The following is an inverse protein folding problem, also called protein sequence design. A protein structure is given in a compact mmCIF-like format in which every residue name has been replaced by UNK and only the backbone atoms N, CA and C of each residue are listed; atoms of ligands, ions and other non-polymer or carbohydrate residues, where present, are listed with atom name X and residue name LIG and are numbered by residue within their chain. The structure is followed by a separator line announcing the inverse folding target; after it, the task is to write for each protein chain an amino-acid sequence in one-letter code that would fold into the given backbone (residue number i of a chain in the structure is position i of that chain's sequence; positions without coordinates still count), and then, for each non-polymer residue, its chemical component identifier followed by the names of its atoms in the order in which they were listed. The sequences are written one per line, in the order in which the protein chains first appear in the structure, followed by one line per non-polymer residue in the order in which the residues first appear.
data_IF_501407263168
#
_entry.id   IF_501407263168
#
_cell.length_a   1.000
_cell.length_b   1.000
_cell.length_c   1.000
_cell.angle_alpha   90.00
_cell.angle_beta   90.00
_cell.angle_gamma   90.00
#
_symmetry.space_group_name_H-M   'P 1'
#
loop_
_entity.id
_entity.type
_entity.pdbx_description
1 polymer ?
#
# COMPACT_ATOMS: atom_id res chain seq x y z
N UNK A 1 28.70 -45.20 8.30
CA UNK A 1 28.24 -44.82 9.47
C UNK A 1 27.40 -43.86 9.13
N UNK A 2 26.68 -44.02 10.08
CA UNK A 2 25.03 -43.19 9.93
C UNK A 2 24.96 -42.29 9.82
N UNK A 3 24.10 -41.46 9.33
CA UNK A 3 22.50 -41.17 9.40
C UNK A 3 22.27 -40.66 10.10
N UNK A 4 21.45 -38.98 9.81
CA UNK A 4 20.01 -38.87 10.76
C UNK A 4 19.67 -37.55 10.00
N UNK A 5 18.82 -38.11 9.12
CA UNK A 5 17.27 -37.18 8.77
C UNK A 5 16.82 -36.60 9.98
N UNK A 6 15.89 -35.00 9.86
CA UNK A 6 15.10 -34.88 10.86
C UNK A 6 14.06 -33.95 10.40
N UNK A 7 13.30 -35.35 10.25
CA UNK A 7 11.44 -35.30 10.01
C UNK A 7 11.01 -33.93 11.36
N UNK A 8 9.77 -33.23 10.71
CA UNK A 8 8.21 -33.61 11.43
C UNK A 8 8.76 -31.94 12.37
N UNK A 9 7.86 -31.05 11.81
CA UNK A 9 7.43 -29.79 12.53
C UNK A 9 5.90 -30.38 13.45
N UNK A 10 6.44 -30.51 14.44
CA UNK A 10 5.33 -31.25 15.68
C UNK A 10 4.98 -29.41 16.50
N UNK A 11 4.00 -29.46 16.55
CA UNK A 11 3.41 -28.84 17.51
C UNK A 11 3.22 -29.14 18.45
N UNK A 12 3.41 -28.41 19.59
CA UNK A 12 2.93 -28.27 20.95
C UNK A 12 2.86 -27.30 21.89
N UNK A 13 2.48 -27.03 22.96
CA UNK A 13 0.92 -25.94 23.40
C UNK A 13 1.30 -24.96 24.02
N UNK A 14 0.84 -23.86 24.07
CA UNK A 14 0.20 -22.75 25.68
C UNK A 14 -0.86 -22.71 26.16
N UNK A 15 -1.75 -23.53 26.38
CA UNK A 15 -2.39 -22.83 27.52
C UNK A 15 -2.40 -21.82 28.54
N UNK A 16 -2.87 -20.62 28.49
CA UNK A 16 -3.14 -19.38 29.03
C UNK A 16 -4.76 -19.76 29.83
N UNK A 17 -5.58 -19.83 30.38
CA UNK A 17 -6.49 -19.87 31.08
C UNK A 17 -6.83 -18.15 31.59
N UNK A 18 -7.45 -17.62 31.30
CA UNK A 18 -8.01 -16.27 31.77
C UNK A 18 -9.58 -16.58 31.79
N UNK A 19 -10.09 -17.01 33.06
CA UNK A 19 -11.35 -16.75 33.21
C UNK A 19 -12.15 -15.11 32.78
N UNK A 20 -13.33 -14.91 32.08
CA UNK A 20 -13.97 -13.88 32.37
C UNK A 20 -15.24 -14.18 31.76
N UNK A 21 -16.00 -14.02 32.52
CA UNK A 21 -17.36 -14.66 32.49
C UNK A 21 -18.27 -13.51 32.22
N UNK A 22 -19.07 -14.14 30.81
CA UNK A 22 -20.25 -13.49 30.17
C UNK A 22 -20.26 -14.77 28.95
N UNK A 23 -21.18 -15.41 29.28
CA UNK A 23 -21.87 -16.30 28.33
C UNK A 23 -21.95 -15.67 26.68
N UNK A 24 -21.06 -15.46 25.69
CA UNK A 24 -21.89 -15.23 24.54
C UNK A 24 -21.52 -16.66 23.58
N UNK A 25 -22.74 -16.60 23.43
CA UNK A 25 -22.87 -18.23 22.40
C UNK A 25 -22.35 -17.68 21.00
N UNK A 26 -21.72 -19.01 20.50
CA UNK A 26 -21.32 -18.67 19.16
C UNK A 26 -22.19 -18.74 18.09
N UNK A 27 -22.20 -17.65 17.44
CA UNK A 27 -23.24 -17.43 15.87
C UNK A 27 -22.72 -18.54 15.16
N UNK A 28 -23.33 -19.83 14.71
CA UNK A 28 -22.57 -20.70 13.44
C UNK A 28 -22.85 -20.01 12.46
N UNK A 29 -22.19 -19.70 11.42
CA UNK A 29 -22.59 -19.30 10.07
C UNK A 29 -22.79 -20.07 9.40
N UNK A 30 -23.56 -21.31 8.53
CA UNK A 30 -23.34 -22.47 8.17
C UNK A 30 -23.17 -21.88 6.15
N UNK A 31 -22.22 -21.45 5.80
CA UNK A 31 -22.51 -21.38 4.37
C UNK A 31 -23.44 -22.55 3.54
N UNK A 32 -24.23 -21.34 3.07
CA UNK A 32 -25.32 -22.59 1.96
C UNK A 32 -24.60 -23.48 0.75
N UNK A 33 -23.96 -24.38 0.93
CA UNK A 33 -23.34 -25.46 -0.55
C UNK A 33 -23.68 -24.59 -1.47
N UNK A 34 -23.21 -24.22 -2.77
CA UNK A 34 -23.50 -23.90 -4.08
C UNK A 34 -23.67 -25.19 -4.88
N UNK A 35 -25.09 -25.09 -5.77
CA UNK A 35 -25.72 -26.05 -5.89
C UNK A 35 -24.85 -26.50 -6.86
N UNK A 36 -24.55 -28.04 -7.06
CA UNK A 36 -23.40 -28.54 -7.69
C UNK A 36 -23.89 -28.61 -9.06
N UNK A 37 -22.79 -28.09 -9.70
CA UNK A 37 -22.70 -28.46 -11.56
C UNK A 37 -22.74 -29.75 -11.61
N UNK A 38 -23.04 -30.10 -12.49
CA UNK A 38 -23.15 -31.49 -13.39
C UNK A 38 -21.90 -31.59 -13.95
N UNK A 39 -21.21 -32.65 -13.57
CA UNK A 39 -19.94 -33.10 -14.31
C UNK A 39 -19.34 -33.33 -15.93
N UNK A 40 -19.19 -32.21 -16.43
CA UNK A 40 -18.91 -32.17 -17.43
C UNK A 40 -17.19 -32.75 -17.61
N UNK A 41 -16.59 -33.66 -17.68
CA UNK A 41 -15.68 -34.72 -18.34
C UNK A 41 -15.07 -33.71 -19.23
N UNK A 42 -14.09 -33.17 -19.20
CA UNK A 42 -13.33 -32.43 -20.48
C UNK A 42 -11.73 -33.01 -20.53
N UNK A 43 -11.37 -33.83 -20.79
CA UNK A 43 -10.22 -34.19 -21.11
C UNK A 43 -8.76 -33.27 -21.76
N UNK A 44 -7.98 -33.04 -21.83
CA UNK A 44 -6.90 -32.43 -22.09
C UNK A 44 -6.83 -32.71 -24.09
N UNK A 45 -6.62 -31.71 -24.46
CA UNK A 45 -6.58 -32.17 -26.12
C UNK A 45 -5.32 -31.25 -26.53
N UNK A 46 -4.63 -31.89 -27.25
CA UNK A 46 -2.75 -31.57 -27.90
C UNK A 46 -3.64 -31.23 -29.08
N UNK A 47 -2.87 -30.43 -29.63
CA UNK A 47 -3.07 -29.92 -30.84
C UNK A 47 -2.38 -30.95 -31.71
N UNK A 48 -3.68 -31.40 -33.28
CA UNK A 48 -2.80 -32.04 -33.92
C UNK A 48 -3.82 -32.05 -35.41
N UNK A 49 -3.07 -32.46 -36.53
CA UNK A 49 -3.52 -31.80 -38.20
C UNK A 49 -4.71 -32.75 -38.48
N UNK A 50 -5.35 -32.07 -39.08
CA UNK A 50 -6.08 -32.69 -40.60
C UNK A 50 -7.35 -33.56 -40.95
N UNK A 51 -8.28 -33.14 -41.67
CA UNK A 51 -9.27 -33.78 -42.43
C UNK A 51 -10.75 -33.46 -41.77
N UNK A 52 -11.53 -33.35 -42.60
CA UNK A 52 -12.72 -32.73 -42.74
C UNK A 52 -14.01 -33.72 -41.77
N UNK A 53 -14.91 -33.11 -41.81
CA UNK A 53 -16.35 -32.99 -41.29
C UNK A 53 -17.46 -33.41 -41.87
N UNK A 54 -18.14 -34.17 -41.98
CA UNK A 54 -19.21 -34.97 -42.91
C UNK A 54 -20.39 -34.32 -42.52
N UNK A 55 -21.40 -33.96 -42.79
CA UNK A 55 -22.71 -32.99 -42.40
C UNK A 55 -23.66 -34.02 -41.71
N UNK A 56 -24.19 -32.89 -40.71
CA UNK A 56 -24.77 -33.44 -39.43
C UNK A 56 -26.53 -33.73 -40.03
N UNK A 57 -27.02 -34.91 -39.45
CA UNK A 57 -28.08 -35.00 -39.79
C UNK A 57 -29.15 -34.03 -39.04
N UNK A 58 -30.46 -34.04 -39.41
CA UNK A 58 -31.37 -32.76 -38.09
C UNK A 58 -31.86 -33.52 -37.00
N UNK A 59 -32.04 -32.97 -35.57
CA UNK A 59 -32.70 -33.42 -34.75
C UNK A 59 -33.84 -33.16 -34.55
N UNK A 60 -34.82 -34.01 -34.28
CA UNK A 60 -36.36 -33.89 -34.20
C UNK A 60 -36.75 -33.02 -33.31
N UNK A 61 -37.61 -31.89 -33.46
CA UNK A 61 -38.17 -30.68 -33.01
C UNK A 61 -39.32 -31.00 -32.47
N UNK A 62 -39.31 -31.82 -31.11
CA UNK A 62 -40.61 -31.66 -30.47
C UNK A 62 -39.75 -30.69 -29.48
N UNK A 63 -41.00 -29.95 -29.10
CA UNK A 63 -41.26 -28.86 -27.64
C UNK A 63 -41.08 -29.62 -26.23
N UNK A 64 -40.35 -29.35 -25.44
CA UNK A 64 -40.17 -29.74 -24.09
C UNK A 64 -41.67 -29.01 -23.23
N UNK A 65 -42.27 -29.29 -23.33
CA UNK A 65 -43.46 -29.08 -22.43
C UNK A 65 -43.04 -29.08 -20.94
N UNK A 66 -42.47 -28.27 -19.92
CA UNK A 66 -42.72 -28.12 -18.30
C UNK A 66 -44.07 -28.60 -17.77
N UNK A 67 -43.88 -29.33 -17.13
CA UNK A 67 -45.38 -29.89 -16.21
C UNK A 67 -45.67 -28.59 -15.61
N UNK A 68 -46.95 -28.36 -15.56
CA UNK A 68 -47.20 -26.95 -14.46
C UNK A 68 -47.37 -27.06 -13.51
N UNK A 69 -47.41 -26.26 -12.46
CA UNK A 69 -47.22 -25.62 -11.00
C UNK A 69 -48.19 -26.45 -10.37
N UNK A 70 -49.61 -26.84 -10.49
CA UNK A 70 -50.54 -27.48 -9.94
C UNK A 70 -50.08 -28.90 -9.62
N UNK A 71 -49.59 -29.27 -10.45
CA UNK A 71 -49.53 -31.14 -10.69
C UNK A 71 -48.30 -31.54 -9.18
N UNK A 72 -47.36 -30.38 -8.63
CA UNK A 72 -46.70 -30.91 -7.61
C UNK A 72 -46.93 -30.16 -6.12
N UNK A 73 -48.08 -29.40 -6.18
CA UNK A 73 -49.06 -29.12 -4.88
C UNK A 73 -49.77 -30.28 -4.18
N UNK A 74 -50.22 -31.24 -4.80
CA UNK A 74 -50.99 -32.27 -4.72
C UNK A 74 -50.32 -33.42 -3.63
N UNK A 75 -49.23 -33.24 -3.36
CA UNK A 75 -48.26 -34.44 -3.31
C UNK A 75 -47.46 -34.30 -1.63
N UNK A 76 -47.89 -32.84 -0.79
CA UNK A 76 -47.41 -32.07 -0.02
C UNK A 76 -48.20 -32.23 1.18
N UNK A 77 -48.86 -33.12 1.84
CA UNK A 77 -49.68 -33.14 2.80
C UNK A 77 -49.18 -33.28 4.28
N UNK A 78 -48.20 -32.61 4.29
CA UNK A 78 -47.81 -31.53 5.58
C UNK A 78 -47.84 -30.77 5.98
N UNK A 79 -48.00 -30.15 7.42
CA UNK A 79 -48.48 -29.05 8.01
C UNK A 79 -46.93 -28.38 7.84
N UNK A 80 -47.02 -27.23 7.09
CA UNK A 80 -45.76 -26.14 7.15
C UNK A 80 -46.23 -25.62 8.65
N UNK A 81 -45.61 -25.48 9.42
CA UNK A 81 -45.31 -24.70 10.69
C UNK A 81 -44.26 -23.81 10.14
N UNK A 82 -44.25 -22.47 9.78
CA UNK A 82 -44.03 -21.06 9.58
C UNK A 82 -43.28 -20.79 10.82
N UNK A 83 -42.17 -21.46 11.37
CA UNK A 83 -41.50 -20.29 12.63
C UNK A 83 -41.59 -19.30 12.19
N UNK A 84 -42.23 -18.32 13.61
CA UNK A 84 -42.12 -16.69 13.21
C UNK A 84 -40.54 -16.36 12.63
N UNK A 85 -40.33 -15.56 11.73
CA UNK A 85 -39.11 -15.12 11.33
C UNK A 85 -39.10 -14.12 12.29
N UNK A 86 -38.04 -14.22 13.01
CA UNK A 86 -37.60 -13.50 14.07
C UNK A 86 -36.65 -12.22 13.25
N UNK A 87 -37.05 -11.33 12.83
CA UNK A 87 -36.26 -10.23 12.31
C UNK A 87 -35.56 -9.57 13.36
N UNK A 88 -33.96 -10.26 12.69
CA UNK A 88 -32.99 -9.57 13.26
C UNK A 88 -33.18 -8.15 12.90
N UNK A 89 -32.87 -6.94 13.29
CA UNK A 89 -32.90 -5.92 13.13
C UNK A 89 -31.48 -5.13 13.60
N UNK A 90 -30.76 -5.12 12.37
CA UNK A 90 -29.60 -4.79 12.34
C UNK A 90 -29.23 -3.44 12.46
N UNK A 91 -29.10 -2.45 13.72
CA UNK A 91 -29.41 -1.24 13.98
C UNK A 91 -27.67 -0.67 13.25
N UNK A 92 -27.03 -0.63 12.91
CA UNK A 92 -25.81 0.14 12.34
C UNK A 92 -25.77 -0.23 10.89
N UNK A 93 -24.96 0.94 10.12
CA UNK A 93 -24.71 1.28 8.68
C UNK A 93 -24.10 0.16 8.25
N UNK A 94 -24.58 -1.10 7.44
CA UNK A 94 -24.08 -2.27 7.12
C UNK A 94 -23.03 -1.28 6.09
N UNK A 95 -21.71 -0.95 6.29
CA UNK A 95 -20.66 -0.71 5.75
C UNK A 95 -20.46 -1.07 4.35
N UNK A 96 -21.36 -0.31 3.64
CA UNK A 96 -21.21 -0.71 1.97
C UNK A 96 -20.20 -0.17 1.45
N UNK A 97 -19.82 1.02 1.70
CA UNK A 97 -19.28 1.78 1.53
C UNK A 97 -17.09 1.05 1.87
N UNK A 98 -17.09 1.01 0.49
CA UNK A 98 -15.22 0.49 0.15
C UNK A 98 -14.27 1.47 0.77
N UNK A 99 -14.80 2.77 1.23
CA UNK A 99 -13.95 3.63 1.94
C UNK A 99 -14.27 4.42 2.98
N UNK A 100 -13.41 4.48 3.88
CA UNK A 100 -14.11 5.16 5.08
C UNK A 100 -14.21 6.52 5.07
N UNK A 101 -14.82 7.33 6.45
CA UNK A 101 -15.28 9.15 6.31
C UNK A 101 -13.78 9.57 6.32
N UNK A 102 -13.63 10.74 6.15
CA UNK A 102 -12.70 11.31 6.72
C UNK A 102 -12.60 11.53 8.16
N UNK A 103 -13.18 11.56 9.14
CA UNK A 103 -13.22 11.19 10.52
C UNK A 103 -12.33 9.85 11.20
N UNK A 104 -12.94 8.99 10.55
CA UNK A 104 -13.05 7.60 10.69
C UNK A 104 -11.14 7.58 10.15
N UNK A 105 -11.07 7.90 9.06
CA UNK A 105 -9.50 8.18 8.38
C UNK A 105 -8.89 8.37 9.53
N UNK A 106 -9.06 9.94 9.88
CA UNK A 106 -8.70 10.33 10.68
C UNK A 106 -7.99 9.82 12.20
N UNK A 107 -8.61 9.08 13.34
CA UNK A 107 -9.19 7.80 13.98
C UNK A 107 -7.82 7.32 13.54
N UNK A 108 -8.22 6.33 12.71
CA UNK A 108 -7.56 5.24 12.04
C UNK A 108 -5.43 6.01 12.01
N UNK A 109 -5.39 6.94 11.28
CA UNK A 109 -4.43 7.54 11.10
C UNK A 109 -3.02 8.18 12.44
N UNK A 110 -4.81 8.31 13.35
CA UNK A 110 -3.70 8.48 15.02
C UNK A 110 -3.31 7.14 15.45
N UNK A 111 -4.28 6.16 15.57
CA UNK A 111 -4.29 4.98 16.14
C UNK A 111 -2.84 4.69 15.42
N UNK A 112 -2.86 4.54 13.69
CA UNK A 112 -1.61 3.88 13.42
C UNK A 112 -0.40 4.90 13.88
N UNK A 113 -0.51 5.93 13.67
CA UNK A 113 0.96 7.04 14.26
C UNK A 113 1.26 6.10 16.10
N UNK A 114 0.56 6.30 16.59
CA UNK A 114 0.26 5.37 17.89
C UNK A 114 1.16 4.14 18.06
N UNK A 115 0.57 2.89 17.12
CA UNK A 115 1.14 1.73 16.77
C UNK A 115 2.53 1.78 16.76
N UNK A 116 2.65 2.87 15.71
CA UNK A 116 4.41 2.36 15.27
C UNK A 116 5.36 3.60 16.07
N UNK A 117 4.77 4.72 16.75
CA UNK A 117 5.49 5.37 17.68
C UNK A 117 6.30 4.01 19.53
N UNK A 118 5.08 3.36 19.53
CA UNK A 118 5.38 2.25 20.43
C UNK A 118 5.96 0.88 19.77
N UNK A 119 6.79 1.02 18.87
CA UNK A 119 7.35 -0.22 18.44
C UNK A 119 9.09 -0.22 18.90
N UNK A 120 10.08 -1.38 19.21
CA UNK A 120 10.91 -0.93 19.83
C UNK A 120 12.08 -0.53 18.66
N UNK A 121 12.92 0.07 19.40
CA UNK A 121 14.15 0.80 17.98
C UNK A 121 14.24 -0.03 17.27
N UNK A 122 14.77 -1.18 17.49
CA UNK A 122 15.23 -1.82 16.02
C UNK A 122 13.97 -2.79 15.55
N UNK A 123 12.99 -2.99 15.52
CA UNK A 123 12.03 -3.30 14.57
C UNK A 123 11.52 -1.83 13.49
N UNK A 124 11.72 -1.14 14.17
CA UNK A 124 11.37 0.65 13.41
C UNK A 124 12.69 0.45 12.55
N UNK A 125 14.08 0.40 13.05
CA UNK A 125 14.98 0.28 12.04
C UNK A 125 15.03 -0.83 10.91
N UNK A 126 14.80 -2.12 11.58
CA UNK A 126 14.15 -3.49 10.24
C UNK A 126 13.29 -3.45 9.45
N UNK A 127 12.11 -2.82 9.78
CA UNK A 127 11.36 -2.12 9.19
C UNK A 127 11.63 -0.95 8.00
N UNK A 128 12.05 -0.15 8.62
CA UNK A 128 12.85 0.97 7.67
C UNK A 128 13.54 0.69 6.28
N UNK A 129 14.72 -0.16 7.21
CA UNK A 129 15.35 -0.52 6.12
C UNK A 129 14.65 -1.76 5.21
N UNK A 130 13.87 -2.07 5.17
CA UNK A 130 12.68 -3.23 4.22
C UNK A 130 12.18 -2.20 3.57
N UNK A 131 11.63 -1.15 4.08
CA UNK A 131 11.05 -0.11 3.07
C UNK A 131 11.96 0.69 2.08
N UNK A 132 12.98 1.18 2.66
CA UNK A 132 14.08 2.01 2.26
C UNK A 132 14.46 0.46 0.68
N UNK A 133 14.42 -0.61 0.79
CA UNK A 133 14.90 -1.41 -0.29
C UNK A 133 13.40 -1.62 -1.06
N UNK A 134 12.01 -1.61 -0.38
CA UNK A 134 11.01 -1.10 -1.97
C UNK A 134 11.84 0.10 -2.24
N UNK A 135 11.82 0.88 -1.48
CA UNK A 135 12.16 2.52 -2.59
C UNK A 135 13.16 2.21 -3.65
N UNK A 136 14.31 1.70 -3.20
CA UNK A 136 15.38 1.13 -4.17
C UNK A 136 14.74 0.31 -5.63
N UNK A 137 13.96 -0.98 -5.17
CA UNK A 137 13.40 -1.39 -6.10
C UNK A 137 12.15 -0.72 -6.84
N UNK A 138 11.66 0.07 -6.54
CA UNK A 138 11.05 0.81 -7.65
C UNK A 138 11.71 2.16 -8.36
N UNK A 139 12.67 3.11 -7.62
CA UNK A 139 13.21 3.85 -8.10
C UNK A 139 14.24 2.97 -9.44
N UNK A 140 14.74 1.79 -9.33
CA UNK A 140 15.10 0.72 -10.59
C UNK A 140 14.16 0.93 -11.67
N UNK A 141 13.23 0.43 -11.38
CA UNK A 141 12.23 0.37 -12.45
C UNK A 141 11.59 1.67 -12.75
N UNK A 142 11.82 2.69 -12.34
CA UNK A 142 11.47 3.80 -12.65
C UNK A 142 13.15 4.12 -14.00
N UNK A 143 14.01 4.05 -13.28
CA UNK A 143 15.28 4.25 -13.94
C UNK A 143 14.94 3.41 -15.21
N UNK A 144 14.70 2.35 -15.37
CA UNK A 144 14.47 1.46 -16.26
C UNK A 144 14.17 1.77 -17.32
N UNK A 145 12.86 2.40 -17.07
CA UNK A 145 11.78 2.88 -18.10
C UNK A 145 12.01 3.71 -18.30
N UNK A 146 11.49 5.00 -17.64
CA UNK A 146 11.37 6.91 -17.98
C UNK A 146 12.61 6.90 -18.23
N UNK A 147 13.74 7.08 -18.31
CA UNK A 147 15.09 7.65 -18.92
C UNK A 147 15.26 6.63 -20.05
N UNK A 148 15.15 6.02 -20.38
CA UNK A 148 15.14 4.78 -21.76
C UNK A 148 14.13 5.17 -22.82
N UNK A 149 12.75 5.67 -22.30
CA UNK A 149 11.38 5.83 -23.78
C UNK A 149 11.65 7.56 -24.29
N UNK A 150 12.88 7.48 -24.89
CA UNK A 150 13.72 8.43 -25.59
C UNK A 150 12.88 8.97 -26.89
N UNK A 151 12.25 8.18 -27.40
CA UNK A 151 11.16 8.08 -28.96
C UNK A 151 10.42 9.34 -28.24
N UNK A 152 9.44 8.67 -27.10
CA UNK A 152 8.39 9.00 -26.79
C UNK A 152 8.52 10.06 -26.26
N UNK A 153 9.87 10.77 -25.18
CA UNK A 153 10.02 12.16 -24.25
C UNK A 153 10.43 12.94 -25.43
N UNK A 154 10.69 12.47 -26.98
CA UNK A 154 10.88 13.61 -27.61
C UNK A 154 9.93 14.04 -28.97
N UNK A 155 9.05 12.98 -28.96
CA UNK A 155 7.67 13.84 -29.18
C UNK A 155 6.63 14.08 -28.79
N UNK A 156 6.47 13.18 -27.13
CA UNK A 156 5.75 13.05 -26.18
C UNK A 156 5.93 13.62 -25.10
N UNK A 157 6.64 14.29 -24.72
CA UNK A 157 7.43 14.97 -23.31
C UNK A 157 6.41 14.76 -22.04
N UNK A 158 5.04 14.83 -21.91
CA UNK A 158 4.16 15.20 -21.23
C UNK A 158 3.29 13.35 -20.73
N UNK A 159 3.54 12.48 -22.01
CA UNK A 159 3.25 10.94 -21.73
C UNK A 159 4.52 9.73 -21.13
N UNK A 160 5.87 10.80 -21.55
CA UNK A 160 6.81 10.30 -21.27
C UNK A 160 6.75 10.90 -19.38
N UNK A 161 6.13 11.48 -18.97
CA UNK A 161 6.73 12.45 -17.81
C UNK A 161 5.86 10.97 -16.84
N UNK A 162 4.03 11.07 -17.47
CA UNK A 162 3.75 10.27 -17.13
C UNK A 162 3.40 8.96 -16.50
N UNK A 163 4.72 8.28 -17.94
CA UNK A 163 4.64 6.64 -17.61
C UNK A 163 6.02 6.67 -16.74
N UNK A 164 6.84 7.53 -17.16
CA UNK A 164 8.03 7.41 -15.74
C UNK A 164 7.01 7.71 -14.38
N UNK A 165 6.26 8.67 -13.53
CA UNK A 165 5.15 8.84 -12.56
C UNK A 165 4.84 7.48 -12.43
N UNK A 166 3.99 6.89 -13.22
CA UNK A 166 2.60 5.97 -13.09
C UNK A 166 3.81 4.41 -12.25
N UNK A 167 5.12 4.49 -12.69
CA UNK A 167 5.56 3.01 -12.90
C UNK A 167 6.90 3.12 -11.50
N UNK A 168 7.06 1.98 -10.96
CA UNK A 168 8.37 2.10 -10.12
C UNK A 168 7.51 2.75 -8.54
N UNK A 169 7.64 3.87 -8.57
CA UNK A 169 7.49 4.63 -7.29
C UNK A 169 5.59 4.11 -6.31
N UNK A 170 4.50 4.12 -7.52
CA UNK A 170 3.44 3.99 -6.81
C UNK A 170 3.59 2.16 -6.04
N UNK A 171 4.20 1.41 -6.59
CA UNK A 171 4.11 0.09 -6.56
C UNK A 171 5.32 0.03 -5.21
N UNK A 172 6.38 0.76 -5.24
CA UNK A 172 6.92 0.92 -3.78
C UNK A 172 6.18 1.12 -2.55
N UNK A 173 5.32 2.50 -2.87
CA UNK A 173 4.20 2.94 -1.79
C UNK A 173 3.59 1.22 -1.64
N UNK A 174 2.85 0.95 -2.30
CA UNK A 174 2.02 -0.34 -2.45
C UNK A 174 2.37 -1.53 -1.25
N UNK A 175 3.57 -1.60 -1.79
CA UNK A 175 4.59 -2.71 -0.67
C UNK A 175 4.65 -2.23 0.55
N UNK A 176 5.28 -1.15 0.79
CA UNK A 176 5.58 -0.40 2.18
C UNK A 176 4.32 -0.68 3.22
N UNK A 177 3.22 0.04 2.38
CA UNK A 177 1.62 -0.47 3.18
C UNK A 177 1.23 -1.47 3.42
N UNK A 178 1.16 -2.47 2.18
CA UNK A 178 0.71 -3.83 2.75
C UNK A 178 1.71 -4.85 3.38
N UNK A 179 2.79 -4.81 3.31
CA UNK A 179 3.83 -5.09 3.99
C UNK A 179 4.43 -4.50 5.44
N UNK A 180 3.68 -3.45 6.15
CA UNK A 180 3.46 -2.95 7.23
C UNK A 180 5.29 -2.36 7.49
N UNK A 181 5.82 -1.81 6.58
CA UNK A 181 6.77 -1.24 6.55
C UNK A 181 7.09 -0.11 7.35
N UNK A 182 8.45 0.25 7.78
CA UNK A 182 8.51 1.73 8.42
C UNK A 182 9.32 3.13 7.28
N UNK A 183 8.54 3.59 6.68
CA UNK A 183 8.85 4.68 5.66
C UNK A 183 8.37 6.13 6.75
N UNK A 184 9.83 6.75 6.49
CA UNK A 184 10.01 8.05 7.70
C UNK A 184 8.84 8.96 6.73
N UNK A 185 8.84 9.42 5.69
CA UNK A 185 7.48 10.19 5.01
C UNK A 185 6.35 10.48 5.60
N UNK A 186 6.08 8.72 5.47
CA UNK A 186 4.29 8.61 5.34
C UNK A 186 4.30 9.06 7.48
N UNK A 187 5.64 8.29 8.08
CA UNK A 187 5.47 8.13 9.44
C UNK A 187 5.58 10.02 9.80
N UNK A 188 5.87 10.58 9.30
CA UNK A 188 6.06 12.18 9.62
C UNK A 188 4.61 12.95 10.24
N UNK A 189 3.65 12.25 9.06
CA UNK A 189 2.03 12.19 9.35
C UNK A 189 1.44 11.72 10.01
N UNK A 190 1.60 10.39 10.19
CA UNK A 190 1.35 9.35 11.37
C UNK A 190 1.87 9.35 12.60
N UNK A 191 2.71 9.84 12.95
CA UNK A 191 3.37 10.05 14.26
C UNK A 191 2.43 10.85 14.86
N UNK A 192 2.77 12.23 14.25
CA UNK A 192 2.35 13.70 14.71
C UNK A 192 0.79 13.64 14.44
N UNK A 193 0.09 13.28 13.74
CA UNK A 193 -1.39 12.98 14.51
C UNK A 193 -1.62 12.01 15.49
N UNK A 194 -0.86 10.86 16.10
CA UNK A 194 -0.81 10.17 17.41
C UNK A 194 -0.70 11.41 18.57
N UNK A 195 0.86 11.74 18.10
CA UNK A 195 0.86 13.25 19.26
C UNK A 195 -0.02 14.03 19.45
N UNK A 196 -0.72 14.73 18.42
CA UNK A 196 -1.87 15.58 18.56
C UNK A 196 -2.41 15.17 19.49
N UNK A 197 -3.23 13.67 19.10
CA UNK A 197 -4.33 13.46 19.91
C UNK A 197 -4.20 12.91 21.49
N UNK A 198 -2.54 13.29 21.72
CA UNK A 198 -2.54 13.23 23.41
C UNK A 198 -2.00 11.58 23.22
N UNK A 199 -2.01 10.80 22.36
CA UNK A 199 -1.58 8.87 21.84
C UNK A 199 -0.10 8.68 22.48
N UNK A 200 0.67 9.74 22.12
CA UNK A 200 2.20 9.61 22.29
C UNK A 200 3.06 10.96 22.67
N UNK A 201 3.87 10.76 23.58
CA UNK A 201 5.14 11.33 23.85
C UNK A 201 5.49 12.01 22.43
N UNK A 202 6.08 13.34 22.80
CA UNK A 202 7.02 13.37 21.11
C UNK A 202 8.16 12.94 21.25
N UNK A 203 8.87 12.90 22.04
CA UNK A 203 10.28 11.96 22.26
C UNK A 203 10.02 10.29 21.45
N UNK A 204 8.90 9.86 21.59
CA UNK A 204 8.54 8.84 20.31
C UNK A 204 8.46 8.95 19.57
N UNK A 205 7.69 10.05 19.00
CA UNK A 205 7.35 10.51 17.61
C UNK A 205 9.18 10.44 16.99
N UNK A 206 9.95 11.22 17.69
CA UNK A 206 11.25 11.56 17.61
C UNK A 206 12.08 10.34 17.15
N UNK A 207 12.23 9.71 18.08
CA UNK A 207 12.74 7.85 18.08
C UNK A 207 12.03 6.99 16.54
N UNK A 208 10.88 7.18 16.39
CA UNK A 208 10.30 6.69 15.31
C UNK A 208 11.23 7.34 14.09
N UNK A 209 10.82 8.52 14.15
CA UNK A 209 11.91 9.17 12.84
C UNK A 209 12.94 9.15 12.56
N UNK A 210 13.61 9.17 13.57
CA UNK A 210 15.36 9.21 13.75
C UNK A 210 15.74 7.50 13.27
N UNK A 211 14.85 6.52 13.63
CA UNK A 211 15.20 5.14 13.54
C UNK A 211 14.59 4.49 12.15
N UNK A 212 13.01 4.84 11.60
CA UNK A 212 12.76 5.06 10.55
C UNK A 212 14.29 5.65 9.07
N UNK A 213 14.34 7.04 9.20
CA UNK A 213 14.58 7.71 8.46
C UNK A 213 16.49 6.30 8.06
N UNK A 214 16.93 6.11 9.90
CA UNK A 214 18.07 5.43 9.94
C UNK A 214 17.99 4.33 8.93
N UNK A 215 17.30 3.47 9.32
CA UNK A 215 16.81 2.36 8.42
C UNK A 215 16.34 2.77 6.94
N UNK A 216 15.96 2.88 6.25
CA UNK A 216 14.91 4.12 5.24
C UNK A 216 16.78 4.15 4.54
N UNK A 217 17.60 4.93 4.75
CA UNK A 217 19.17 5.18 4.36
C UNK A 217 19.64 3.85 4.19
N UNK A 218 19.67 2.67 5.18
CA UNK A 218 20.28 1.48 5.09
C UNK A 218 19.47 0.32 3.85
N UNK A 219 18.08 0.61 3.96
CA UNK A 219 17.80 0.24 2.75
C UNK A 219 18.09 0.18 1.37
N UNK A 220 17.85 1.71 1.31
CA UNK A 220 18.66 2.37 -0.39
C UNK A 220 20.21 2.13 -0.46
N UNK A 221 21.18 2.07 0.97
CA UNK A 221 22.28 1.46 0.44
C UNK A 221 22.25 0.51 -0.03
N UNK A 222 22.00 -0.68 0.67
CA UNK A 222 21.90 -1.92 0.21
C UNK A 222 21.00 -2.33 -0.99
N UNK A 223 20.38 -1.29 -1.55
CA UNK A 223 19.82 -1.72 -3.02
C UNK A 223 21.01 -1.05 -4.32
N UNK A 224 21.43 -0.39 -3.65
CA UNK A 224 22.65 0.32 -4.14
C UNK A 224 23.89 -0.49 -4.59
N UNK A 225 24.04 -1.39 -3.39
CA UNK A 225 24.93 -1.97 -2.95
C UNK A 225 24.79 -3.60 -4.12
N UNK A 226 23.41 -3.96 -3.86
CA UNK A 226 22.72 -4.97 -4.59
C UNK A 226 22.99 -4.57 -6.68
N UNK A 227 22.59 -3.54 -6.79
CA UNK A 227 22.29 -2.86 -8.29
C UNK A 227 23.78 -3.16 -8.80
N UNK A 228 24.92 -2.59 -8.19
CA UNK A 228 26.21 -2.39 -9.13
C UNK A 228 26.64 -3.74 -9.24
N UNK A 229 26.03 -4.81 -8.44
CA UNK A 229 26.67 -6.06 -8.82
C UNK A 229 25.96 -7.07 -9.30
N UNK A 230 24.92 -6.82 -9.59
CA UNK A 230 23.68 -7.04 -10.62
C UNK A 230 24.05 -7.37 -12.33
N UNK A 231 25.07 -6.59 -12.81
CA UNK A 231 25.40 -6.45 -13.95
C UNK A 231 24.21 -5.43 -14.77
N UNK A 232 23.16 -4.70 -13.85
CA UNK A 232 22.11 -4.29 -14.58
C UNK A 232 22.47 -2.84 -14.37
N UNK A 233 23.78 -2.06 -14.06
CA UNK A 233 24.16 -0.65 -14.46
C UNK A 233 23.95 -0.37 -15.51
N UNK A 234 24.18 -0.95 -16.82
CA UNK A 234 23.88 -0.13 -17.91
C UNK A 234 22.47 0.33 -18.39
N UNK A 235 21.37 -0.51 -17.95
CA UNK A 235 20.24 0.49 -18.13
C UNK A 235 19.91 1.28 -16.50
N UNK A 236 20.28 1.82 -16.11
CA UNK A 236 20.24 2.88 -14.67
C UNK A 236 20.99 3.77 -14.82
N UNK A 237 22.28 3.36 -15.63
CA UNK A 237 23.28 4.73 -15.20
C UNK A 237 23.01 6.07 -15.79
N UNK A 238 22.45 6.00 -17.13
CA UNK A 238 22.11 7.28 -17.99
C UNK A 238 20.86 8.29 -17.12
N UNK A 239 19.57 7.29 -16.58
CA UNK A 239 18.65 7.97 -15.76
C UNK A 239 19.35 8.27 -14.27
N UNK A 240 20.41 7.64 -13.80
CA UNK A 240 20.29 7.80 -12.47
C UNK A 240 21.89 8.93 -12.67
N UNK A 241 22.52 9.23 -13.32
CA UNK A 241 23.60 10.37 -13.59
C UNK A 241 22.55 11.87 -13.91
N UNK A 242 21.36 11.67 -14.67
CA UNK A 242 20.75 12.89 -15.14
C UNK A 242 19.99 13.20 -13.55
N UNK A 243 19.26 12.17 -12.88
CA UNK A 243 19.02 12.80 -11.73
C UNK A 243 19.70 13.01 -10.70
N UNK A 244 20.74 12.47 -10.27
CA UNK A 244 21.81 13.58 -9.52
C UNK A 244 21.96 14.39 -10.18
N UNK A 245 22.23 14.82 -11.19
CA UNK A 245 22.38 16.38 -11.78
C UNK A 245 21.48 17.47 -11.46
N UNK A 246 20.48 16.74 -11.60
CA UNK A 246 18.98 17.27 -11.60
C UNK A 246 18.48 17.89 -10.69
N UNK A 247 18.62 16.79 -9.33
CA UNK A 247 18.29 17.16 -7.91
C UNK A 247 19.16 17.79 -7.34
N UNK A 248 20.46 17.59 -7.74
CA UNK A 248 21.21 18.81 -6.66
C UNK A 248 21.26 19.76 -7.72
N UNK A 249 20.82 20.64 -8.50
CA UNK A 249 21.21 21.86 -9.33
C UNK A 249 20.50 22.88 -8.61
N UNK A 250 19.11 22.60 -8.05
CA UNK A 250 17.93 23.84 -7.63
C UNK A 250 18.42 24.57 -6.22
N UNK A 251 18.26 25.90 -5.95
CA UNK A 251 18.61 26.55 -4.74
C UNK A 251 17.70 25.84 -3.53
N UNK A 252 18.15 26.03 -2.09
CA UNK A 252 17.54 25.65 -1.27
C UNK A 252 16.39 25.82 -1.18
N UNK A 253 15.65 26.80 -1.09
CA UNK A 253 13.72 27.37 -1.39
C UNK A 253 13.29 26.57 -2.42
N UNK A 254 13.56 26.77 -3.67
CA UNK A 254 13.11 25.69 -4.52
C UNK A 254 12.81 24.30 -4.32
N UNK A 255 13.92 23.26 -4.09
CA UNK A 255 13.77 22.05 -3.45
C UNK A 255 13.35 21.82 -2.25
N UNK A 256 13.48 23.10 -1.34
CA UNK A 256 12.22 23.04 -0.09
C UNK A 256 11.29 22.59 -0.41
N UNK A 257 10.25 23.90 -1.40
CA UNK A 257 9.05 24.10 -1.49
C UNK A 257 8.33 22.73 -2.33
N UNK A 258 9.41 21.98 -3.42
CA UNK A 258 8.97 20.79 -3.84
C UNK A 258 9.18 20.11 -3.12
N UNK A 259 9.75 19.79 -1.85
CA UNK A 259 10.00 18.58 -0.81
C UNK A 259 7.84 19.02 -0.11
N UNK A 260 8.16 20.00 0.26
CA UNK A 260 6.46 20.23 0.85
C UNK A 260 5.52 19.53 -0.12
N UNK A 261 5.44 20.12 -1.28
CA UNK A 261 4.66 19.44 -2.31
C UNK A 261 4.24 17.99 -2.66
N UNK A 262 5.84 17.46 -3.12
CA UNK A 262 5.88 15.59 -2.93
C UNK A 262 5.36 15.24 -1.30
N UNK A 263 5.94 15.39 -0.51
CA UNK A 263 5.29 14.62 0.41
C UNK A 263 3.74 14.92 1.03
N UNK A 264 3.05 16.23 0.42
CA UNK A 264 1.94 16.12 0.67
C UNK A 264 0.89 15.05 -0.15
N UNK A 265 1.59 15.08 -1.20
CA UNK A 265 0.87 14.06 -2.21
C UNK A 265 1.23 12.04 -1.60
N UNK A 266 2.26 11.95 -1.04
CA UNK A 266 3.02 10.99 -0.57
C UNK A 266 2.09 10.66 0.60
N UNK A 267 1.91 11.79 1.79
CA UNK A 267 0.94 11.60 2.86
C UNK A 267 -0.54 11.32 2.60
N UNK A 268 -1.39 12.53 1.40
CA UNK A 268 -2.40 12.08 1.22
C UNK A 268 -2.61 10.25 0.44
N UNK A 269 -1.51 9.59 -0.40
CA UNK A 269 -1.55 8.00 -0.58
C UNK A 269 -1.73 7.29 0.75
N UNK A 270 -0.91 7.61 1.90
CA UNK A 270 -1.06 6.90 2.87
C UNK A 270 -2.38 7.04 3.91
N UNK A 271 -3.06 8.18 3.55
CA UNK A 271 -4.05 8.31 4.43
C UNK A 271 -5.60 7.78 3.19
N UNK A 272 -5.70 8.42 2.03
CA UNK A 272 -6.56 7.32 1.31
C UNK A 272 -6.05 5.47 1.38
N UNK A 273 -5.11 5.43 1.48
CA UNK A 273 -4.48 3.51 1.83
C UNK A 273 -5.24 3.51 3.11
N UNK A 274 -5.16 4.35 3.87
CA UNK A 274 -6.04 3.95 5.60
C UNK A 274 -7.93 3.98 5.15
N UNK A 275 -7.98 4.86 4.67
CA UNK A 275 -9.27 4.74 3.74
C UNK A 275 -10.29 3.72 3.07
N UNK A 276 -9.11 2.88 2.33
CA UNK A 276 -9.65 1.48 1.53
C UNK A 276 -9.62 0.25 2.35
N UNK A 277 -10.49 -0.50 2.15
CA UNK A 277 -10.58 -1.72 2.55
C UNK A 277 -10.37 -2.57 1.86
N UNK A 278 -10.27 -2.05 0.52
CA UNK A 278 -9.29 -3.84 -0.31
C UNK A 278 -8.18 -3.40 -0.73
N UNK A 279 -7.35 -4.67 -1.52
CA UNK A 279 -6.06 -4.51 -2.21
C UNK A 279 -6.22 -3.13 -3.17
N UNK A 280 -6.96 -3.55 -4.02
CA UNK A 280 -6.92 -2.74 -5.49
C UNK A 280 -7.31 -1.50 -5.05
N UNK A 281 -7.92 -0.89 -3.78
CA UNK A 281 -8.12 0.15 -3.28
C UNK A 281 -7.33 1.21 -2.75
N UNK A 282 -6.22 0.68 -2.22
CA UNK A 282 -4.49 0.64 -1.23
C UNK A 282 -4.19 1.31 -2.66
N UNK A 283 -3.93 0.11 -4.08
CA UNK A 283 -3.29 0.64 -4.99
C UNK A 283 -3.64 1.61 -5.86
N UNK A 284 -4.93 1.59 -5.64
CA UNK A 284 -5.47 2.86 -6.59
C UNK A 284 -5.27 4.54 -5.65
N UNK A 285 -4.96 4.12 -4.42
CA UNK A 285 -5.09 5.26 -3.37
C UNK A 285 -3.05 5.76 -3.44
N UNK A 286 -2.10 4.61 -4.15
CA UNK A 286 -1.30 4.51 -4.49
C UNK A 286 -0.94 5.36 -5.34
N UNK A 287 -1.35 4.59 -6.61
CA UNK A 287 -1.11 4.93 -8.13
C UNK A 287 -1.49 6.67 -8.26
N UNK A 288 -2.11 7.09 -7.65
CA UNK A 288 -2.36 8.64 -8.33
C UNK A 288 -1.68 9.84 -7.57
N UNK A 289 -1.70 10.15 -6.39
CA UNK A 289 -0.84 10.58 -5.71
C UNK A 289 0.73 10.85 -5.89
N UNK A 290 1.19 9.41 -6.22
CA UNK A 290 2.44 9.07 -6.37
C UNK A 290 3.06 10.02 -7.34
N UNK A 291 2.01 8.94 -8.68
CA UNK A 291 2.04 9.17 -9.88
C UNK A 291 2.35 10.93 -10.30
N UNK A 292 1.23 11.22 -9.51
CA UNK A 292 1.74 12.99 -9.85
C UNK A 292 2.95 13.77 -9.12
N UNK A 293 3.18 13.40 -8.24
CA UNK A 293 4.41 13.89 -7.55
C UNK A 293 5.66 13.64 -8.54
N UNK A 294 5.70 12.63 -8.69
CA UNK A 294 6.31 11.94 -9.78
C UNK A 294 6.58 12.69 -11.42
N UNK A 295 5.68 12.76 -11.93
CA UNK A 295 5.44 13.40 -13.29
C UNK A 295 5.51 14.84 -13.25
N UNK A 296 5.49 15.20 -11.90
CA UNK A 296 5.62 17.03 -11.79
C UNK A 296 7.40 17.32 -11.38
N UNK A 297 7.87 16.49 -11.00
CA UNK A 297 9.09 16.21 -10.86
C UNK A 297 9.49 17.06 -9.51
N UNK A 298 8.67 16.51 -8.67
CA UNK A 298 8.88 16.83 -6.94
C UNK A 298 9.72 16.36 -6.25
N UNK A 299 10.02 16.85 -5.13
CA UNK A 299 11.48 16.45 -4.54
C UNK A 299 11.10 15.35 -3.10
N UNK A 300 11.52 14.06 -3.19
CA UNK A 300 11.21 13.16 -2.06
C UNK A 300 12.52 12.68 -1.23
N UNK A 301 12.51 12.79 -0.11
CA UNK A 301 14.02 12.21 0.68
C UNK A 301 14.50 11.26 0.48
N UNK A 302 13.56 9.72 0.75
CA UNK A 302 14.13 8.70 0.55
C UNK A 302 14.44 8.27 -0.73
N UNK A 303 13.91 8.51 -1.82
CA UNK A 303 14.16 8.60 -2.91
C UNK A 303 15.20 9.36 -3.80
N UNK A 304 15.69 10.31 -2.78
CA UNK A 304 16.62 10.68 -3.45
C UNK A 304 18.02 10.10 -2.60
N UNK A 305 17.80 9.46 -1.50
CA UNK A 305 18.85 8.40 -0.75
C UNK A 305 19.31 7.09 -1.71
N UNK A 306 18.24 6.87 -2.90
CA UNK A 306 18.74 6.27 -3.70
C UNK A 306 19.21 6.33 -4.92
N UNK A 307 18.53 7.54 -5.48
CA UNK A 307 18.71 8.28 -7.38
C UNK A 307 20.33 8.86 -7.06
N UNK A 308 20.36 9.69 -5.69
CA UNK A 308 21.38 10.48 -6.03
C UNK A 308 22.61 10.11 -5.67
N UNK A 309 22.95 9.09 -5.15
CA UNK A 309 24.54 8.23 -4.51
C UNK A 309 23.71 7.08 -5.44
N UNK A 310 23.11 6.63 -6.55
CA UNK A 310 23.83 5.73 -7.87
C UNK A 310 23.93 6.67 -8.88
N UNK A 311 23.96 7.58 -9.12
CA UNK A 311 24.33 9.06 -9.77
C UNK A 311 25.72 9.36 -9.78
N UNK A 312 25.97 9.43 -8.40
CA UNK A 312 27.42 9.72 -7.81
C UNK A 312 28.38 8.23 -8.47
N UNK A 313 28.11 7.11 -7.93
CA UNK A 313 28.80 6.22 -8.22
C UNK A 313 28.78 5.80 -9.59
N UNK A 314 27.94 6.05 -10.61
CA UNK A 314 28.00 5.35 -12.28
C UNK A 314 28.56 6.37 -12.62
N UNK A 315 29.06 7.98 -12.40
CA UNK A 315 30.09 9.28 -12.50
C UNK A 315 29.39 10.75 -12.74
N UNK A 316 28.11 10.70 -12.63
CA UNK A 316 27.37 12.71 -12.47
C UNK A 316 28.81 13.11 -11.30
N UNK A 317 28.44 14.51 -12.14
CA UNK A 317 29.50 15.47 -11.49
C UNK A 317 29.07 16.06 -9.97
N UNK A 318 28.66 15.23 -9.27
CA UNK A 318 28.18 15.96 -8.05
C UNK A 318 29.03 15.60 -6.81
N UNK A 319 28.97 15.73 -5.90
CA UNK A 319 29.85 15.83 -4.67
C UNK A 319 28.68 15.23 -3.70
N UNK A 320 29.16 14.10 -2.32
CA UNK A 320 28.04 13.66 -1.66
C UNK A 320 28.28 15.19 -0.70
N UNK A 321 28.58 16.26 -0.36
CA UNK A 321 28.20 17.57 -0.13
C UNK A 321 27.39 17.95 -0.88
N UNK A 322 27.61 18.63 -1.40
CA UNK A 322 26.47 19.21 -2.23
C UNK A 322 25.09 18.45 -2.49
N UNK A 323 25.26 16.91 -2.63
CA UNK A 323 23.77 16.43 -2.60
C UNK A 323 23.15 16.22 -1.28
N UNK A 324 23.75 16.45 0.34
CA UNK A 324 23.58 16.92 1.85
C UNK A 324 22.90 18.37 1.76
N UNK A 325 23.71 19.35 1.33
CA UNK A 325 23.25 20.81 1.70
C UNK A 325 22.10 21.54 0.44
N UNK A 326 22.38 21.01 -0.84
CA UNK A 326 21.51 21.43 -1.65
C UNK A 326 20.40 20.49 -1.85
N UNK A 327 19.98 19.11 -1.30
CA UNK A 327 19.12 18.32 -1.83
C UNK A 327 18.73 17.64 -0.52
N UNK A 328 19.43 16.79 0.51
CA UNK A 328 18.54 16.34 1.00
C UNK A 328 17.93 16.57 2.98
N UNK A 329 18.94 17.98 2.97
CA UNK A 329 18.66 18.58 4.57
C UNK A 329 17.18 19.29 3.80
N UNK A 330 17.21 20.42 2.19
CA UNK A 330 16.11 20.77 2.11
C UNK A 330 14.86 19.95 1.91
N UNK A 331 14.88 18.92 1.20
CA UNK A 331 14.11 17.78 1.41
C UNK A 331 13.92 17.64 2.47
N UNK A 332 14.02 16.85 3.40
CA UNK A 332 13.92 16.16 4.72
C UNK A 332 13.23 16.96 5.06
N UNK A 333 13.50 18.45 5.48
CA UNK A 333 12.81 19.62 5.83
C UNK A 333 11.72 19.84 5.31
N UNK A 334 11.25 19.88 3.91
CA UNK A 334 9.98 20.21 3.37
C UNK A 334 9.01 19.09 3.25
N UNK A 335 9.76 17.60 3.18
CA UNK A 335 8.81 16.52 3.59
C UNK A 335 7.74 16.59 4.96
N UNK A 336 9.14 17.30 6.05
CA UNK A 336 8.43 17.14 7.78
C UNK A 336 7.38 18.26 8.01
N UNK A 337 7.40 19.43 7.20
CA UNK A 337 6.71 20.44 7.07
C UNK A 337 5.06 20.01 6.43
N UNK A 338 5.22 19.10 5.12
CA UNK A 338 3.99 18.16 5.10
C UNK A 338 3.28 17.60 5.47
N UNK A 339 3.98 16.55 6.40
CA UNK A 339 3.27 15.90 7.01
C UNK A 339 2.43 15.98 8.36
N UNK A 340 3.33 16.79 9.28
CA UNK A 340 3.12 17.80 10.31
C UNK A 340 2.28 18.92 10.09
N UNK A 341 1.88 19.60 9.13
CA UNK A 341 1.65 20.94 9.12
C UNK A 341 0.12 20.44 8.04
N UNK A 342 0.56 20.31 6.76
CA UNK A 342 -0.56 20.22 5.96
C UNK A 342 -1.14 18.58 6.38
N UNK A 343 -1.07 17.89 6.68
CA UNK A 343 -1.39 16.93 6.76
C UNK A 343 -2.07 16.56 8.45
N UNK A 344 -1.16 16.53 9.43
CA UNK A 344 -1.58 16.09 10.87
C UNK A 344 -1.99 17.21 11.54
N UNK A 345 -1.48 18.45 11.51
CA UNK A 345 -2.21 19.89 12.16
C UNK A 345 -3.63 20.13 11.48
N UNK A 346 -3.83 20.50 10.30
CA UNK A 346 -5.25 20.71 9.69
C UNK A 346 -5.88 19.33 9.52
N UNK A 347 -5.80 18.14 9.44
CA UNK A 347 -6.94 17.57 9.74
C UNK A 347 -7.03 17.68 10.95
N UNK A 348 -6.05 17.59 12.32
CA UNK A 348 -6.49 17.72 13.26
C UNK A 348 -7.37 18.86 13.65
N UNK A 349 -7.28 20.14 13.42
CA UNK A 349 -7.97 21.57 13.20
C UNK A 349 -9.63 20.65 12.93
N UNK A 350 -9.92 20.11 11.83
CA UNK A 350 -10.81 19.78 11.21
C UNK A 350 -12.10 18.29 11.78
N UNK A 351 -10.74 17.61 12.42
CA UNK A 351 -11.60 16.37 12.81
C UNK A 351 -11.22 15.75 14.32
N UNK A 352 -10.22 16.53 14.89
CA UNK A 352 -9.61 16.07 15.58
C UNK A 352 -9.35 16.63 17.35
N UNK A 353 -8.39 16.60 17.85
CA UNK A 353 -7.93 17.47 19.16
C UNK A 353 -8.09 18.72 19.21
N UNK A 354 -7.08 19.31 18.32
CA UNK A 354 -6.95 20.69 17.93
C UNK A 354 -8.33 21.45 17.97
N UNK A 355 -9.28 20.93 17.06
CA UNK A 355 -10.59 21.65 16.62
C UNK A 355 -11.37 21.53 18.02
N UNK A 356 -11.78 20.46 18.88
CA UNK A 356 -12.05 19.94 19.85
C UNK A 356 -11.54 20.75 20.82
N UNK A 357 -10.52 21.38 21.23
CA UNK A 357 -10.22 22.51 21.94
C UNK A 357 -10.69 23.80 21.58
N UNK A 358 -10.74 24.01 20.31
CA UNK A 358 -11.38 25.34 19.97
C UNK A 358 -12.57 25.69 20.24
N UNK A 359 -13.48 24.55 19.66
CA UNK A 359 -15.02 24.60 19.80
C UNK A 359 -15.35 24.58 21.05
N UNK A 360 -14.90 23.92 22.16
CA UNK A 360 -14.96 23.38 23.60
C UNK A 360 -15.62 22.14 23.27
N UNK A 361 -15.70 21.47 22.78
CA UNK A 361 -16.47 20.04 22.32
C UNK A 361 -15.80 19.33 23.23
N UNK A 362 -16.36 18.20 23.77
CA UNK A 362 -16.01 17.08 24.79
C UNK A 362 -15.67 16.08 23.77
N UNK A 363 -14.26 14.71 24.14
CA UNK A 363 -13.62 14.10 23.44
C UNK A 363 -15.29 13.38 23.63
N UNK A 364 -15.68 12.87 22.05
CA UNK A 364 -16.62 11.89 21.97
C UNK A 364 -15.81 10.51 22.67
N UNK A 365 -16.54 9.60 23.12
CA UNK A 365 -16.23 8.51 24.41
C UNK A 365 -15.97 7.26 23.01
#
# INVERSE_FOLDING_TARGET
MQAAQILGCGALPMRASVRLGARARPVRIVAQAAPERPAGGGARFTPGSGSEQPPAAPLPQTPYQAPSYQAMAAAAGGTVVVQPTTSVSINGEVATNGVLSPPQIYEKAAAAGAYKCNLPWWKIVLLGCVAGCYVGLGGALLLTVGPNCYGIAQTNPGLAKYITGAIGFPYALLQIIVCGSELFTGNTALCFTAFLEGKVKFSQVLKNWICAYAGNILGCALMLAIFTNTGLLPQLSKGAEAMALYKTAAPFKETFLKAICANWFVCLAVWQCLGANSFGGKFIACLGPVSAFVCIGLEHCIANLFFVPLGIFVGANVTFQQFLVSNLIPVTLGNIVAGTICMATVYSLLYGALGRKITGEAKTA
#
